data_IF_312997018184
#
_entry.id   IF_312997018184
#
_cell.length_a   1.000
_cell.length_b   1.000
_cell.length_c   1.000
_cell.angle_alpha   90.00
_cell.angle_beta   90.00
_cell.angle_gamma   90.00
#
_symmetry.space_group_name_H-M   'P 1'
#
loop_
_entity.id
_entity.type
_entity.pdbx_description
1 polymer ?
#
# COMPACT_ATOMS: atom_id res chain seq x y z
N UNK A 1 -15.98 4.60 4.94
CA UNK A 1 -16.18 3.63 5.58
C UNK A 1 -14.88 2.85 5.65
N UNK A 2 -14.55 2.91 6.81
CA UNK A 2 -13.40 1.94 7.67
C UNK A 2 -13.47 0.43 7.35
N UNK A 3 -11.83 -0.19 6.39
CA UNK A 3 -12.92 -2.31 6.49
C UNK A 3 -12.28 -2.34 7.75
N UNK A 4 -12.93 -3.08 8.31
CA UNK A 4 -12.41 -4.03 9.57
C UNK A 4 -11.61 -5.60 9.10
N UNK A 5 -11.15 -5.58 7.73
CA UNK A 5 -10.43 -6.80 6.86
C UNK A 5 -9.26 -6.90 7.73
N UNK A 6 -9.04 -7.64 7.85
CA UNK A 6 -7.53 -8.40 8.39
C UNK A 6 -6.26 -8.77 7.40
N UNK A 7 -7.18 -8.97 5.98
CA UNK A 7 -6.24 -9.33 5.21
C UNK A 7 -6.58 -8.67 3.51
N UNK A 8 -5.47 -8.31 2.57
CA UNK A 8 -5.84 -8.02 1.49
C UNK A 8 -7.23 -8.70 0.95
N UNK A 9 -6.82 -10.05 1.03
CA UNK A 9 -8.13 -11.10 0.40
C UNK A 9 -9.17 -11.05 0.95
N UNK A 10 -9.25 -10.26 1.85
CA UNK A 10 -10.13 -10.49 2.58
C UNK A 10 -11.04 -9.08 2.60
N UNK A 11 -10.00 -8.05 2.38
CA UNK A 11 -11.11 -6.92 2.09
C UNK A 11 -11.43 -6.66 0.47
N UNK A 12 -10.34 -7.67 -0.22
CA UNK A 12 -11.40 -7.52 -1.72
C UNK A 12 -12.65 -8.45 -2.17
N UNK A 13 -12.21 -9.48 -1.24
CA UNK A 13 -14.00 -10.24 -0.69
C UNK A 13 -14.93 -9.40 -0.31
N UNK A 14 -14.87 -8.65 0.81
CA UNK A 14 -15.77 -8.03 0.98
C UNK A 14 -16.25 -6.61 0.01
N UNK A 15 -15.68 -6.31 -0.83
CA UNK A 15 -16.28 -5.55 -1.77
C UNK A 15 -17.66 -5.70 -2.59
N UNK A 16 -18.24 -5.19 -2.95
CA UNK A 16 -19.74 -5.14 -4.08
C UNK A 16 -19.00 -5.85 -4.96
N UNK A 17 -19.83 -6.88 -5.77
CA UNK A 17 -19.54 -7.09 -6.95
C UNK A 17 -19.04 -6.25 -8.30
N UNK A 18 -19.64 -5.17 -8.32
CA UNK A 18 -19.34 -4.02 -9.05
C UNK A 18 -17.97 -3.63 -9.21
N UNK A 19 -17.38 -3.33 -7.75
CA UNK A 19 -16.11 -2.96 -6.90
C UNK A 19 -14.95 -4.25 -6.85
N UNK A 20 -15.27 -4.82 -7.15
CA UNK A 20 -14.73 -5.90 -6.76
C UNK A 20 -13.88 -6.29 -8.04
N UNK A 21 -14.50 -6.12 -9.19
CA UNK A 21 -13.68 -6.11 -10.35
C UNK A 21 -12.61 -5.03 -10.69
N UNK A 22 -12.77 -4.06 -10.66
CA UNK A 22 -11.84 -2.85 -10.46
C UNK A 22 -11.00 -2.73 -9.62
N UNK A 23 -11.21 -3.11 -8.40
CA UNK A 23 -10.22 -3.03 -7.69
C UNK A 23 -9.02 -4.03 -7.45
N UNK A 24 -10.21 -5.29 -7.82
CA UNK A 24 -8.70 -6.30 -8.12
C UNK A 24 -7.90 -6.35 -9.54
N UNK A 25 -8.32 -5.45 -10.60
CA UNK A 25 -7.85 -5.37 -11.64
C UNK A 25 -6.26 -4.34 -11.44
N UNK A 26 -6.95 -3.22 -10.46
CA UNK A 26 -5.83 -2.17 -10.34
C UNK A 26 -4.87 -2.79 -9.11
N UNK A 27 -5.70 -3.75 -8.33
CA UNK A 27 -4.45 -4.73 -7.22
C UNK A 27 -3.79 -5.40 -8.05
N UNK A 28 -3.85 -6.23 -9.21
CA UNK A 28 -2.93 -6.86 -9.88
C UNK A 28 -2.05 -6.24 -10.89
N UNK A 29 -2.79 -5.08 -10.86
CA UNK A 29 -0.85 -4.14 -11.57
C UNK A 29 -0.78 -3.48 -11.08
N UNK A 30 -0.52 -3.11 -9.95
CA UNK A 30 0.01 -2.57 -8.67
C UNK A 30 1.08 -3.39 -8.36
N UNK A 31 1.04 -4.94 -7.98
CA UNK A 31 1.91 -5.80 -7.13
C UNK A 31 2.54 -6.33 -8.09
N UNK A 32 1.91 -6.04 -9.59
CA UNK A 32 2.98 -6.71 -10.62
C UNK A 32 4.14 -5.67 -11.24
N UNK A 33 3.99 -3.94 -11.40
CA UNK A 33 5.03 -3.20 -10.97
C UNK A 33 5.09 -2.68 -9.79
N UNK A 34 5.05 -3.25 -8.49
CA UNK A 34 5.66 -3.10 -7.08
C UNK A 34 7.52 -3.20 -7.31
N UNK A 35 8.09 -2.54 -7.03
CA UNK A 35 9.06 -3.17 -6.74
C UNK A 35 9.76 -3.97 -5.91
N UNK A 36 11.02 -4.59 -6.07
CA UNK A 36 11.16 -5.95 -5.50
C UNK A 36 11.45 -5.41 -3.85
N UNK A 37 10.94 -5.69 -2.77
CA UNK A 37 11.60 -5.46 -1.43
C UNK A 37 10.05 -4.95 -0.59
N UNK A 38 8.82 -4.75 -1.46
CA UNK A 38 7.39 -3.67 -0.99
C UNK A 38 6.89 -4.58 -0.17
N UNK A 39 5.58 -4.91 0.71
CA UNK A 39 5.41 -5.67 0.44
C UNK A 39 3.50 -5.35 0.71
N UNK A 40 2.89 -5.78 0.26
CA UNK A 40 1.12 -5.65 0.35
C UNK A 40 0.57 -6.30 2.42
N UNK A 41 0.18 -4.80 2.45
CA UNK A 41 -0.68 -4.78 4.22
C UNK A 41 -2.20 -4.43 4.09
N UNK A 42 -2.76 -4.48 5.09
CA UNK A 42 -3.92 -3.54 5.27
C UNK A 42 -3.56 -3.15 6.24
N UNK A 43 -3.62 -1.82 5.91
CA UNK A 43 -2.95 -0.43 6.44
C UNK A 43 -4.26 0.39 6.88
N UNK A 44 -4.43 1.15 8.04
CA UNK A 44 -5.61 2.20 8.00
C UNK A 44 -7.42 1.70 7.92
N UNK A 45 -7.19 0.49 7.68
CA UNK A 45 -8.65 -0.44 6.94
C UNK A 45 -8.48 -0.28 5.76
N UNK A 46 -7.63 0.08 4.72
CA UNK A 46 -7.45 0.20 3.44
C UNK A 46 -6.53 -1.10 2.68
N UNK A 47 -5.98 -1.11 1.26
CA UNK A 47 -4.95 -2.02 0.89
C UNK A 47 -3.82 -1.12 0.84
N UNK A 48 -2.50 -1.04 1.97
CA UNK A 48 -1.43 -0.42 1.97
C UNK A 48 -0.31 -1.44 1.13
N UNK A 49 0.81 -0.94 0.47
CA UNK A 49 2.23 -1.11 -0.18
C UNK A 49 3.16 -0.09 0.52
N UNK A 50 3.57 -1.16 1.61
CA UNK A 50 4.55 -0.67 2.35
C UNK A 50 6.08 -1.06 1.70
N UNK A 51 7.05 -0.30 2.48
CA UNK A 51 8.67 -1.08 2.95
C UNK A 51 8.64 -1.32 3.75
N UNK A 52 9.23 -2.85 4.20
CA UNK A 52 9.51 -3.37 4.81
C UNK A 52 10.70 -2.92 5.87
N UNK A 53 10.57 -3.30 7.60
CA UNK A 53 11.98 -1.80 8.09
C UNK A 53 12.89 -3.27 7.79
N UNK A 54 13.33 -3.95 7.22
CA UNK A 54 14.49 -4.65 6.94
C UNK A 54 14.71 -3.77 5.87
N UNK A 55 14.40 -3.11 5.03
CA UNK A 55 14.75 -2.29 3.87
C UNK A 55 15.17 -1.00 3.99
N UNK A 56 14.91 0.03 5.54
CA UNK A 56 15.20 1.26 5.44
C UNK A 56 15.46 1.16 6.74
N UNK A 57 16.86 2.44 7.27
CA UNK A 57 17.52 2.66 8.17
C UNK A 57 16.98 3.03 9.37
N UNK A 58 17.39 2.87 10.78
CA UNK A 58 16.89 2.76 11.99
C UNK A 58 16.48 4.32 12.09
N UNK A 59 15.30 4.97 12.15
CA UNK A 59 15.25 6.23 12.64
C UNK A 59 14.69 7.46 11.50
N UNK A 60 14.17 6.33 10.36
CA UNK A 60 14.06 6.93 9.46
C UNK A 60 12.10 7.28 9.87
N UNK A 61 11.84 6.73 9.99
CA UNK A 61 10.45 7.27 9.97
C UNK A 61 10.22 7.27 11.56
N UNK A 62 9.39 7.80 12.34
CA UNK A 62 9.01 8.48 13.32
C UNK A 62 8.78 7.23 14.30
N UNK A 63 7.62 6.51 13.40
CA UNK A 63 7.20 5.26 14.24
C UNK A 63 7.95 3.97 14.00
N UNK A 64 8.77 3.34 14.77
CA UNK A 64 9.82 2.43 14.47
C UNK A 64 8.91 0.90 14.14
N UNK A 65 7.76 1.56 14.70
CA UNK A 65 6.81 -0.18 15.03
C UNK A 65 5.76 -0.26 13.69
N UNK A 66 6.01 1.06 12.66
CA UNK A 66 5.00 0.88 11.51
C UNK A 66 5.59 1.12 9.93
N UNK A 67 5.53 0.27 9.26
CA UNK A 67 6.57 0.60 7.99
C UNK A 67 6.12 1.15 7.28
N UNK A 68 6.83 1.26 6.46
CA UNK A 68 7.10 3.03 5.71
C UNK A 68 6.17 2.69 4.49
N UNK A 69 4.78 3.75 4.56
CA UNK A 69 3.95 3.77 3.49
C UNK A 69 4.64 4.37 2.36
N UNK A 70 3.91 3.60 1.57
CA UNK A 70 4.62 3.89 -0.17
C UNK A 70 3.15 4.46 -0.90
N UNK A 71 2.51 3.50 -1.10
CA UNK A 71 1.15 3.46 -1.83
C UNK A 71 0.22 2.64 -0.76
N UNK A 72 -1.27 3.53 -1.00
CA UNK A 72 -2.59 2.92 -0.18
C UNK A 72 -3.68 2.98 -1.37
N UNK A 73 -4.64 2.24 -1.78
CA UNK A 73 -5.84 1.95 -2.01
C UNK A 73 -7.07 1.59 -1.25
N UNK A 74 -8.28 2.52 -1.03
CA UNK A 74 -9.25 2.32 -0.56
C UNK A 74 -10.38 2.43 -1.66
N UNK A 75 -11.51 1.67 -1.33
CA UNK A 75 -12.61 1.71 -1.46
C UNK A 75 -13.60 2.58 -1.16
N UNK A 76 -13.95 3.89 -1.52
CA UNK A 76 -14.61 4.80 -1.07
C UNK A 76 -16.60 4.50 -1.52
N UNK A 77 -17.11 5.13 -0.67
CA UNK A 77 -19.04 5.07 -0.86
C UNK A 77 -18.99 4.81 -2.78
N UNK A 78 -18.20 6.29 -3.37
CA UNK A 78 -18.40 6.69 -4.88
C UNK A 78 -17.84 6.43 -5.68
N UNK A 79 -16.40 5.90 -5.07
CA UNK A 79 -14.50 5.87 -6.06
C UNK A 79 -13.96 5.12 -5.60
N UNK A 80 -13.05 4.70 -6.07
CA UNK A 80 -11.66 3.72 -5.62
C UNK A 80 -10.64 4.88 -5.44
N UNK A 81 -10.13 5.25 -4.22
CA UNK A 81 -9.13 6.35 -3.82
C UNK A 81 -7.70 5.46 -4.40
N UNK A 82 -7.05 6.05 -4.56
CA UNK A 82 -5.12 5.60 -5.12
C UNK A 82 -4.27 6.65 -4.01
N UNK A 83 -3.73 6.43 -3.02
CA UNK A 83 -3.43 7.22 -2.56
C UNK A 83 -1.80 6.77 -2.57
N UNK A 84 -0.95 8.18 -3.42
CA UNK A 84 0.66 7.68 -3.83
C UNK A 84 1.48 8.72 -3.07
N UNK A 85 2.33 8.46 -1.63
CA UNK A 85 3.26 8.62 -1.05
C UNK A 85 4.41 9.23 -2.09
N UNK A 86 4.00 10.30 -2.55
CA UNK A 86 5.32 10.79 -3.59
C UNK A 86 6.27 10.99 -2.88
N UNK A 87 7.40 9.71 -2.83
CA UNK A 87 8.63 10.34 -2.14
C UNK A 87 9.45 11.29 -3.41
N UNK A 88 9.90 12.62 -2.75
CA UNK A 88 10.10 13.43 -3.59
C UNK A 88 11.71 13.23 -3.63
N UNK A 89 12.13 12.51 -5.10
CA UNK A 89 13.52 12.47 -5.56
C UNK A 89 14.41 12.97 -4.55
N UNK A 90 14.43 14.41 -4.47
CA UNK A 90 15.38 15.03 -3.96
C UNK A 90 15.76 14.82 -2.74
N UNK A 91 15.16 14.34 -1.96
CA UNK A 91 15.17 13.57 -0.49
C UNK A 91 15.30 12.33 -0.62
N UNK A 92 15.16 11.35 -1.28
CA UNK A 92 15.24 9.62 -1.46
C UNK A 92 16.60 9.85 -1.18
N UNK A 93 16.55 8.82 -0.39
CA UNK A 93 18.18 8.28 0.44
C UNK A 93 18.26 6.82 -0.34
N UNK A 94 19.50 6.81 -1.15
CA UNK A 94 20.07 5.84 -2.05
C UNK A 94 19.45 4.68 -1.81
N UNK A 95 19.47 4.10 -0.54
CA UNK A 95 18.97 2.69 0.08
C UNK A 95 17.38 2.07 -0.54
N UNK A 96 16.76 3.44 -1.21
CA UNK A 96 15.33 3.46 -1.68
C UNK A 96 15.59 2.82 -2.89
N UNK A 97 16.82 3.68 -3.97
CA UNK A 97 16.92 3.28 -5.27
C UNK A 97 18.17 1.77 -5.38
N UNK A 98 18.45 1.60 -4.50
CA UNK A 98 19.34 0.29 -4.73
C UNK A 98 19.15 -1.54 -4.76
N UNK A 99 18.64 -1.61 -5.61
CA UNK A 99 18.23 -2.97 -5.63
C UNK A 99 19.04 -4.24 -5.74
#
# INVERSE_FOLDING_TARGET
MQSKAATPETYINSLPADRKAAVSELRKVILKNLPKGFAEVMQYGMLGYVVPHSLYPKGYHCDPKLPLPFMGMASQKHFVAVYHMGIKYFFCPIWFTKK
#
